data_IF_982273455474
#
_entry.id   IF_982273455474
#
_cell.length_a   1.000
_cell.length_b   1.000
_cell.length_c   1.000
_cell.angle_alpha   90.00
_cell.angle_beta   90.00
_cell.angle_gamma   90.00
#
_symmetry.space_group_name_H-M   'P 1'
#
loop_
_entity.id
_entity.type
_entity.pdbx_description
1 polymer ?
#
# COMPACT_ATOMS: atom_id res chain seq x y z
N UNK A 1 -19.43 -15.46 15.60
CA UNK A 1 -19.06 -15.80 13.93
C UNK A 1 -17.18 -15.87 14.58
N UNK A 2 -17.10 -17.48 13.42
CA UNK A 2 -15.33 -17.67 13.71
C UNK A 2 -14.59 -16.59 13.23
N UNK A 3 -14.08 -16.32 13.38
CA UNK A 3 -12.96 -15.37 12.25
C UNK A 3 -12.39 -15.66 10.91
N UNK A 4 -12.64 -15.22 10.09
CA UNK A 4 -12.00 -15.53 8.61
C UNK A 4 -10.76 -15.95 8.43
N UNK A 5 -10.04 -16.35 8.13
CA UNK A 5 -8.92 -16.67 8.03
C UNK A 5 -8.52 -16.45 6.64
N UNK A 6 -9.85 -17.06 5.70
CA UNK A 6 -9.39 -16.91 4.16
C UNK A 6 -9.58 -15.21 3.69
N UNK A 7 -9.35 -14.86 2.74
CA UNK A 7 -9.52 -13.51 1.88
C UNK A 7 -11.08 -14.35 1.34
N UNK A 8 -12.36 -13.00 1.78
CA UNK A 8 -13.01 -12.83 0.58
C UNK A 8 -12.79 -11.62 -0.46
N UNK A 9 -13.37 -11.87 -1.82
CA UNK A 9 -13.30 -10.56 -2.30
C UNK A 9 -14.44 -9.82 -2.20
N UNK A 10 -14.13 -8.68 -2.26
CA UNK A 10 -15.59 -8.20 -2.59
C UNK A 10 -15.43 -6.90 -3.54
N UNK A 11 -16.51 -6.16 -4.02
CA UNK A 11 -16.46 -4.96 -4.81
C UNK A 11 -17.09 -3.69 -4.12
N UNK A 12 -16.88 -2.77 -4.29
CA UNK A 12 -17.85 -1.08 -4.31
C UNK A 12 -17.52 -0.57 -5.51
N UNK A 13 -18.45 0.22 -5.50
CA UNK A 13 -18.66 1.24 -7.24
C UNK A 13 -17.84 2.22 -6.44
N UNK A 14 -17.45 2.97 -7.41
CA UNK A 14 -16.47 4.25 -6.62
C UNK A 14 -16.81 5.02 -8.16
N UNK A 15 -16.48 6.73 -7.87
CA UNK A 15 -17.03 7.34 -9.35
C UNK A 15 -15.69 8.03 -9.59
N UNK A 16 -15.35 8.68 -10.74
CA UNK A 16 -14.82 9.53 -11.31
C UNK A 16 -15.09 10.48 -12.50
N UNK A 17 -14.76 11.81 -12.88
CA UNK A 17 -15.05 12.62 -13.84
C UNK A 17 -15.80 11.85 -14.79
N UNK A 18 -15.36 10.81 -15.34
CA UNK A 18 -15.61 10.51 -16.86
C UNK A 18 -17.07 9.09 -16.50
N UNK A 19 -17.25 8.69 -15.01
CA UNK A 19 -18.30 7.38 -15.27
C UNK A 19 -17.90 6.85 -13.92
N UNK A 20 -17.80 5.54 -13.57
CA UNK A 20 -17.87 4.62 -12.61
C UNK A 20 -16.68 3.55 -12.94
N UNK A 21 -16.25 3.08 -11.93
CA UNK A 21 -15.69 1.90 -11.78
C UNK A 21 -15.93 1.21 -10.90
N UNK A 22 -15.42 -0.55 -10.40
CA UNK A 22 -15.03 -1.18 -9.77
C UNK A 22 -14.01 -1.21 -8.87
N UNK A 23 -13.81 -0.92 -7.43
CA UNK A 23 -12.80 -0.97 -6.94
C UNK A 23 -12.71 -2.17 -6.23
N UNK A 24 -12.09 -3.53 -6.34
CA UNK A 24 -11.93 -4.70 -5.50
C UNK A 24 -11.32 -4.60 -4.05
N UNK A 25 -11.71 -5.43 -3.24
CA UNK A 25 -11.05 -5.28 -1.67
C UNK A 25 -10.87 -7.09 -1.23
N UNK A 26 -10.30 -7.24 -0.75
CA UNK A 26 -10.07 -8.35 -0.14
C UNK A 26 -9.91 -8.20 1.50
N UNK A 27 -10.82 -9.12 2.55
CA UNK A 27 -11.59 -8.89 3.21
C UNK A 27 -11.17 -10.33 4.21
N UNK A 28 -10.77 -10.24 5.20
CA UNK A 28 -10.23 -11.30 6.32
C UNK A 28 -10.80 -10.61 7.83
N UNK A 29 -11.28 -11.46 8.82
CA UNK A 29 -12.01 -11.46 10.22
C UNK A 29 -13.37 -11.89 10.01
N UNK A 30 -13.79 -11.10 11.12
CA UNK A 30 -15.56 -11.15 11.21
C UNK A 30 -15.52 -9.73 10.60
N UNK A 31 -16.89 -9.77 9.72
CA UNK A 31 -17.87 -9.24 9.08
C UNK A 31 -17.89 -7.81 9.84
N UNK A 32 -18.49 -7.67 10.86
CA UNK A 32 -19.38 -7.14 11.76
C UNK A 32 -18.12 -6.93 12.82
N UNK A 33 -17.32 -6.95 12.85
CA UNK A 33 -16.07 -6.07 13.75
C UNK A 33 -15.69 -4.56 13.46
N UNK A 34 -16.44 -3.59 14.59
CA UNK A 34 -16.07 -2.02 14.08
C UNK A 34 -14.30 -1.76 13.98
N UNK A 35 -12.94 -3.03 14.55
CA UNK A 35 -11.83 -2.43 14.33
C UNK A 35 -11.56 -3.24 13.32
N UNK A 36 -11.47 -1.53 12.55
CA UNK A 36 -11.33 -2.45 11.12
C UNK A 36 -9.58 -1.88 10.62
N UNK A 37 -8.53 -2.62 9.89
CA UNK A 37 -7.78 -2.44 9.76
C UNK A 37 -8.07 -2.07 8.16
N UNK A 38 -7.20 -0.92 7.28
CA UNK A 38 -7.50 -1.21 5.59
C UNK A 38 -5.56 -0.88 5.29
N UNK A 39 -5.01 -2.18 4.60
CA UNK A 39 -3.84 -1.89 4.36
C UNK A 39 -3.76 -2.02 2.90
N UNK A 40 -3.24 -1.25 2.47
CA UNK A 40 -2.79 0.05 1.52
C UNK A 40 -1.80 -0.24 0.77
N UNK A 41 -1.41 -1.29 -0.54
CA UNK A 41 -0.50 -1.83 -1.30
C UNK A 41 0.48 -0.24 -1.96
N UNK A 42 1.67 -1.05 -2.50
CA UNK A 42 2.62 -0.01 -3.16
C UNK A 42 1.97 -0.25 -4.43
N UNK A 43 2.90 1.11 -4.83
CA UNK A 43 2.35 1.51 -6.86
C UNK A 43 1.80 0.23 -7.49
N UNK A 44 2.87 -0.79 -8.21
CA UNK A 44 2.65 -1.78 -8.81
C UNK A 44 2.31 -3.52 -8.21
N UNK A 45 1.84 -2.90 -6.73
CA UNK A 45 1.48 -4.50 -6.23
C UNK A 45 -0.41 -4.18 -5.93
N UNK A 46 -0.49 -5.54 -5.11
CA UNK A 46 -2.18 -5.57 -4.71
C UNK A 46 -2.09 -5.93 -3.12
N UNK A 47 -3.47 -5.86 -2.92
CA UNK A 47 -3.77 -6.20 -0.98
C UNK A 47 -3.42 -7.68 -1.08
N UNK A 48 -3.08 -8.34 -1.36
CA UNK A 48 -2.87 -9.82 -1.71
C UNK A 48 -1.34 -9.68 -0.90
N UNK A 49 -0.45 -8.42 -1.10
CA UNK A 49 0.78 -8.41 -0.46
C UNK A 49 0.80 -8.39 1.22
N UNK A 50 -0.55 -7.96 1.55
CA UNK A 50 -0.83 -8.51 3.23
C UNK A 50 -1.16 -9.67 3.42
N UNK A 51 -1.43 -10.47 2.48
CA UNK A 51 -1.80 -12.14 3.30
C UNK A 51 -1.91 -12.33 4.76
N UNK A 52 -0.28 -12.51 5.39
CA UNK A 52 0.18 -13.28 6.29
C UNK A 52 -0.52 -12.22 7.33
N UNK A 53 -0.01 -11.15 7.36
CA UNK A 53 0.11 -9.88 7.87
C UNK A 53 -1.53 -10.09 8.57
N UNK A 54 -3.11 -10.34 7.00
CA UNK A 54 -4.17 -10.20 7.55
C UNK A 54 -4.54 -11.21 7.82
N UNK A 55 -4.13 -12.39 8.11
CA UNK A 55 -4.27 -13.47 8.79
C UNK A 55 -4.12 -13.33 10.26
N UNK A 56 -2.54 -13.09 10.59
CA UNK A 56 -2.64 -12.80 11.75
C UNK A 56 -3.48 -11.84 12.69
N UNK A 57 -4.06 -10.42 11.55
CA UNK A 57 -4.77 -10.02 12.51
C UNK A 57 -6.28 -10.21 12.54
N UNK A 58 -6.78 -11.48 11.48
CA UNK A 58 -7.90 -11.59 11.90
C UNK A 58 -8.79 -12.10 12.88
N UNK A 59 -8.12 -12.50 13.85
CA UNK A 59 -8.82 -12.86 15.29
C UNK A 59 -9.50 -12.05 16.25
N UNK A 60 -8.40 -10.42 15.88
CA UNK A 60 -9.21 -9.88 16.65
C UNK A 60 -9.61 -8.47 15.70
N UNK A 61 -9.42 -8.45 14.49
CA UNK A 61 -9.66 -7.01 13.36
C UNK A 61 -10.44 -7.57 12.27
N UNK A 62 -10.93 -6.55 11.78
CA UNK A 62 -11.51 -6.86 10.28
C UNK A 62 -10.23 -6.42 9.53
N UNK A 63 -9.64 -6.72 8.45
CA UNK A 63 -8.77 -6.38 7.91
C UNK A 63 -9.27 -6.29 6.28
N UNK A 64 -8.83 -4.91 6.07
CA UNK A 64 -9.31 -4.59 4.62
C UNK A 64 -8.28 -4.37 3.53
N UNK A 65 -8.35 -5.43 2.48
CA UNK A 65 -6.96 -4.83 1.73
C UNK A 65 -7.26 -4.65 0.11
N UNK A 66 -7.61 -3.41 -0.36
CA UNK A 66 -8.31 -2.80 -1.46
C UNK A 66 -7.11 -3.10 -2.55
N UNK A 67 -7.44 -3.87 -3.63
CA UNK A 67 -6.52 -3.65 -4.98
C UNK A 67 -6.59 -1.79 -6.00
N UNK A 68 -5.96 -1.14 -5.76
CA UNK A 68 -5.94 0.19 -6.08
C UNK A 68 -6.56 0.24 -7.38
N UNK A 69 -7.40 1.10 -8.37
CA UNK A 69 -7.73 1.21 -9.44
C UNK A 69 -6.56 0.66 -10.69
N UNK A 70 -6.76 -0.44 -11.60
CA UNK A 70 -5.34 -0.76 -12.30
C UNK A 70 -4.72 -1.64 -12.15
N UNK A 71 -4.84 -2.11 -10.60
CA UNK A 71 -4.21 -3.26 -10.37
C UNK A 71 -5.35 -4.70 -9.62
N UNK A 72 -4.93 -5.81 -9.79
CA UNK A 72 -5.18 -7.01 -8.81
C UNK A 72 -6.62 -7.08 -9.66
N UNK A 73 -7.88 -7.21 -8.93
CA UNK A 73 -9.25 -7.34 -9.07
C UNK A 73 -9.91 -6.26 -9.12
N UNK A 74 -9.42 -4.91 -9.39
CA UNK A 74 -9.63 -3.31 -9.84
C UNK A 74 -10.26 -3.14 -11.45
N UNK A 75 -11.33 -2.75 -11.69
CA UNK A 75 -11.49 -1.94 -12.82
C UNK A 75 -10.08 -1.04 -13.58
N UNK A 76 -9.84 -1.66 -14.80
CA UNK A 76 -9.01 -0.68 -15.41
C UNK A 76 -9.92 0.59 -15.99
N UNK A 77 -9.45 1.42 -15.83
CA UNK A 77 -10.00 3.05 -16.39
C UNK A 77 -9.62 3.09 -17.95
N UNK A 78 -10.62 3.45 -18.76
CA UNK A 78 -9.92 4.45 -19.79
C UNK A 78 -9.03 5.34 -20.07
N UNK A 79 -9.23 6.54 -19.22
CA UNK A 79 -8.38 7.61 -18.88
C UNK A 79 -7.69 7.37 -17.70
N UNK A 80 -5.68 7.21 -18.69
CA UNK A 80 -5.01 6.95 -17.84
C UNK A 80 -4.22 8.25 -16.53
N UNK A 81 -4.75 9.44 -16.74
CA UNK A 81 -4.90 10.36 -16.29
C UNK A 81 -5.50 10.72 -14.71
N UNK A 82 -6.36 9.60 -14.62
CA UNK A 82 -7.11 9.28 -13.13
C UNK A 82 -6.06 8.29 -12.48
N UNK A 83 -5.18 7.25 -12.51
CA UNK A 83 -4.04 6.77 -12.21
C UNK A 83 -3.19 7.66 -11.16
N UNK A 84 -4.01 8.17 -10.24
CA UNK A 84 -3.38 9.49 -9.52
C UNK A 84 -3.81 9.67 -8.23
N UNK A 85 -3.10 9.58 -7.42
CA UNK A 85 -3.23 9.69 -5.68
C UNK A 85 -4.68 10.69 -5.43
N UNK A 86 -4.97 11.74 -5.84
CA UNK A 86 -6.32 12.24 -5.36
C UNK A 86 -7.81 11.26 -5.97
N UNK A 87 -7.55 10.66 -7.14
CA UNK A 87 -8.85 9.81 -7.25
C UNK A 87 -8.28 8.32 -6.36
N UNK A 88 -7.69 7.69 -6.05
CA UNK A 88 -7.24 7.09 -5.22
C UNK A 88 -7.64 7.31 -3.58
N UNK A 89 -7.57 8.64 -3.20
CA UNK A 89 -8.05 8.78 -2.21
C UNK A 89 -9.87 8.96 -2.18
N UNK A 90 -9.95 9.58 -3.18
CA UNK A 90 -11.68 9.48 -3.50
C UNK A 90 -12.24 8.02 -3.49
N UNK A 91 -11.66 7.06 -4.18
CA UNK A 91 -11.77 5.50 -3.94
C UNK A 91 -12.02 5.47 -2.56
N UNK A 92 -11.06 5.37 -1.90
CA UNK A 92 -10.88 4.80 -0.23
C UNK A 92 -11.53 5.34 0.84
N UNK A 93 -12.05 6.88 0.03
CA UNK A 93 -12.98 7.31 1.26
C UNK A 93 -14.36 6.26 0.48
N UNK A 94 -15.18 6.05 -0.19
CA UNK A 94 -16.25 5.29 -0.73
C UNK A 94 -15.75 3.85 -0.56
N UNK A 95 -14.27 3.65 -0.20
CA UNK A 95 -14.66 2.04 0.66
C UNK A 95 -14.66 2.15 2.11
N UNK A 96 -14.08 3.63 2.40
CA UNK A 96 -14.23 3.14 4.00
C UNK A 96 -15.90 3.82 4.69
N UNK A 97 -16.42 4.76 3.79
CA UNK A 97 -18.29 4.24 3.72
C UNK A 97 -18.89 3.24 3.73
N UNK A 98 -18.28 2.41 2.62
CA UNK A 98 -18.51 1.12 2.73
C UNK A 98 -18.85 0.05 3.67
N UNK A 99 -17.75 0.21 4.63
CA UNK A 99 -17.39 -0.61 6.35
C UNK A 99 -18.08 -0.26 7.29
N UNK A 100 -19.13 0.53 6.46
CA UNK A 100 -19.65 1.49 8.20
C UNK A 100 -18.92 1.52 9.40
N UNK A 101 -18.11 2.12 9.50
CA UNK A 101 -17.28 2.78 10.51
C UNK A 101 -17.04 3.95 10.81
N UNK A 102 -17.10 4.79 11.91
CA UNK A 102 -16.54 5.84 11.88
C UNK A 102 -15.22 6.38 11.63
N UNK A 103 -14.09 5.36 12.02
CA UNK A 103 -12.65 5.03 11.36
C UNK A 103 -12.18 4.01 11.13
N UNK A 104 -11.01 4.14 10.61
CA UNK A 104 -10.19 2.63 10.53
C UNK A 104 -8.28 3.16 10.99
N UNK A 105 -8.13 1.92 11.10
CA UNK A 105 -6.59 2.24 11.20
C UNK A 105 -5.90 2.08 9.76
N UNK A 106 -5.12 2.64 9.80
CA UNK A 106 -4.42 2.69 8.30
C UNK A 106 -2.74 2.30 8.03
N UNK A 107 -2.50 1.15 7.17
CA UNK A 107 -1.50 0.94 7.07
C UNK A 107 -1.32 0.90 5.81
N UNK A 108 -0.07 1.75 5.47
CA UNK A 108 0.25 1.55 3.89
C UNK A 108 1.59 1.72 3.41
N UNK A 109 1.82 1.29 2.19
CA UNK A 109 3.19 0.86 1.96
C UNK A 109 3.39 1.83 0.30
N UNK A 110 4.30 2.71 0.83
CA UNK A 110 4.46 3.72 -0.28
C UNK A 110 3.56 4.19 -1.14
N UNK A 111 3.05 4.05 -2.38
CA UNK A 111 1.70 4.66 -2.14
C UNK A 111 0.43 4.82 -1.44
N UNK A 112 0.72 3.58 -0.91
CA UNK A 112 -0.54 3.35 0.50
C UNK A 112 -0.32 3.97 1.60
N UNK A 113 0.46 4.71 1.90
CA UNK A 113 0.80 5.90 2.67
C UNK A 113 0.95 7.16 2.56
N UNK A 114 1.25 7.30 0.90
CA UNK A 114 0.59 8.70 0.84
C UNK A 114 -0.53 8.96 0.57
N UNK A 115 -1.42 7.83 0.04
CA UNK A 115 -2.89 8.03 0.55
C UNK A 115 -3.57 8.12 1.75
N UNK A 116 -2.57 7.17 2.45
CA UNK A 116 -3.16 7.27 4.22
C UNK A 116 -2.90 8.64 4.69
N UNK A 117 -1.85 9.28 4.56
CA UNK A 117 -1.29 10.59 4.69
C UNK A 117 -2.42 11.72 4.54
N UNK A 118 -2.63 11.43 2.92
CA UNK A 118 -3.31 12.70 2.32
C UNK A 118 -5.13 12.13 3.31
N UNK A 119 -5.47 11.53 3.08
CA UNK A 119 -6.99 11.04 4.02
C UNK A 119 -6.45 11.76 5.72
N UNK A 120 -5.64 10.99 6.40
CA UNK A 120 -5.20 11.46 7.62
C UNK A 120 -5.28 13.11 7.95
N UNK A 121 -5.15 13.73 6.76
CA UNK A 121 -4.81 15.32 6.60
C UNK A 121 -5.76 16.20 6.44
N UNK A 122 -7.09 15.57 6.28
CA UNK A 122 -8.22 16.08 5.89
C UNK A 122 -9.52 16.52 7.31
N UNK A 123 -9.95 17.46 7.29
CA UNK A 123 -10.83 17.98 8.12
C UNK A 123 -12.33 16.74 8.36
N UNK A 124 -11.91 16.13 9.64
CA UNK A 124 -12.74 14.87 9.73
C UNK A 124 -12.65 13.73 8.90
N UNK A 125 -11.03 13.48 8.96
CA UNK A 125 -10.76 12.21 8.44
C UNK A 125 -10.95 10.57 9.35
N UNK A 126 -11.24 10.00 8.27
CA UNK A 126 -11.79 8.90 8.56
C UNK A 126 -10.69 7.68 9.12
N UNK A 127 -9.37 8.50 9.47
CA UNK A 127 -7.75 7.74 10.19
C UNK A 127 -8.06 7.89 11.30
N UNK A 128 -7.76 6.66 12.69
CA UNK A 128 -7.64 6.69 14.18
C UNK A 128 -6.43 6.68 14.31
N UNK A 129 -6.26 5.95 13.39
CA UNK A 129 -3.89 5.79 13.39
C UNK A 129 -3.71 5.47 12.01
N UNK A 130 -2.78 6.04 11.73
CA UNK A 130 -1.76 6.17 10.37
C UNK A 130 -0.71 5.28 10.36
N UNK A 131 0.13 3.69 9.56
CA UNK A 131 1.34 3.81 9.50
C UNK A 131 1.11 3.68 8.36
N UNK A 132 2.57 4.58 8.06
CA UNK A 132 3.39 4.99 6.82
C UNK A 132 4.15 4.07 6.91
N UNK A 133 4.38 3.32 5.84
CA UNK A 133 5.66 2.01 5.43
C UNK A 133 6.72 2.62 4.70
N UNK A 134 7.89 3.32 4.99
CA UNK A 134 8.70 3.61 3.65
C UNK A 134 8.79 4.35 2.96
N UNK A 135 7.82 5.46 3.64
CA UNK A 135 7.16 6.73 2.75
C UNK A 135 6.83 7.97 3.75
N UNK A 136 6.98 8.97 3.20
CA UNK A 136 6.39 10.58 3.89
C UNK A 136 6.36 11.81 3.29
N UNK A 137 6.42 12.71 3.70
CA UNK A 137 6.15 13.99 3.36
C UNK A 137 7.35 14.76 2.02
N UNK A 138 8.53 13.52 2.36
CA UNK A 138 9.59 14.36 1.26
C UNK A 138 9.87 13.10 0.63
N UNK A 139 9.86 12.69 -0.82
CA UNK A 139 10.26 11.48 -1.39
C UNK A 139 11.93 11.80 -2.30
N UNK A 140 12.89 11.42 -1.93
CA UNK A 140 14.23 11.52 -2.65
C UNK A 140 13.97 11.29 -4.35
N UNK A 141 14.72 11.99 -5.02
CA UNK A 141 14.58 11.49 -6.67
C UNK A 141 15.18 10.36 -6.70
N UNK A 142 16.29 10.25 -6.13
CA UNK A 142 16.85 9.02 -6.64
C UNK A 142 15.91 7.40 -6.74
N UNK A 143 15.11 7.54 -5.74
CA UNK A 143 13.83 6.66 -5.18
C UNK A 143 13.20 6.58 -6.42
N UNK A 144 12.52 8.18 -6.98
CA UNK A 144 11.45 8.70 -8.26
C UNK A 144 11.85 8.06 -9.51
N UNK A 145 13.69 8.29 -9.42
CA UNK A 145 13.74 7.69 -10.72
C UNK A 145 13.75 6.42 -11.03
N UNK A 146 14.57 5.26 -10.08
CA UNK A 146 14.61 4.07 -9.80
C UNK A 146 12.89 3.77 -10.34
N UNK A 147 11.58 4.30 -9.62
CA UNK A 147 10.75 3.97 -9.89
C UNK A 147 9.60 4.11 -11.71
N UNK A 148 10.10 5.20 -11.75
CA UNK A 148 10.31 5.95 -13.24
C UNK A 148 10.69 4.59 -14.58
N UNK A 149 12.39 4.29 -13.96
CA UNK A 149 12.44 3.11 -15.14
C UNK A 149 12.25 1.75 -14.96
N UNK A 150 11.11 1.30 -14.01
CA UNK A 150 10.58 0.30 -14.27
C UNK A 150 9.11 -0.18 -13.83
N UNK A 151 8.47 1.33 -13.81
CA UNK A 151 6.51 1.04 -13.84
C UNK A 151 6.65 1.51 -15.45
N UNK A 152 5.38 0.61 -15.50
CA UNK A 152 4.45 0.80 -17.01
C UNK A 152 5.33 -0.20 -17.90
N UNK A 153 6.45 -1.42 -17.60
CA UNK A 153 6.76 -2.45 -18.64
C UNK A 153 6.06 -3.42 -18.07
N UNK A 154 5.57 -3.77 -19.65
CA UNK A 154 4.98 -5.18 -19.88
C UNK A 154 5.19 -6.91 -20.36
N UNK A 155 6.20 -6.58 -19.65
CA UNK A 155 6.90 -8.03 -19.98
C UNK A 155 5.74 -9.31 -19.60
N UNK A 156 6.42 -10.13 -20.98
CA UNK A 156 5.82 -11.16 -21.14
C UNK A 156 6.38 -11.96 -20.88
N UNK A 157 6.06 -13.59 -19.82
CA UNK A 157 7.44 -14.41 -19.41
C UNK A 157 6.48 -16.03 -20.25
N UNK A 158 7.49 -16.77 -20.06
CA UNK A 158 7.19 -18.39 -21.11
C UNK A 158 6.54 -18.98 -20.32
N UNK A 159 6.79 -19.00 -18.73
CA UNK A 159 6.27 -19.59 -17.08
C UNK A 159 6.06 -18.42 -15.87
N UNK A 160 5.30 -19.03 -15.31
CA UNK A 160 5.44 -18.81 -13.77
C UNK A 160 6.81 -18.30 -13.19
N UNK A 161 7.80 -19.32 -13.32
CA UNK A 161 8.40 -19.52 -12.50
C UNK A 161 9.52 -18.27 -13.57
N UNK A 162 9.42 -17.70 -14.39
CA UNK A 162 10.40 -16.73 -15.19
C UNK A 162 9.89 -15.81 -14.60
N UNK A 163 8.27 -15.03 -14.35
CA UNK A 163 7.52 -14.20 -13.53
C UNK A 163 8.57 -14.25 -12.34
N UNK A 164 8.25 -15.35 -11.08
CA UNK A 164 9.13 -14.85 -10.11
C UNK A 164 10.54 -14.87 -10.24
N UNK A 165 11.14 -15.39 -11.00
CA UNK A 165 12.36 -14.32 -10.70
C UNK A 165 12.58 -13.09 -11.18
N UNK A 166 11.87 -12.68 -12.36
CA UNK A 166 11.64 -10.86 -12.77
C UNK A 166 11.28 -10.41 -11.24
N UNK A 167 10.37 -10.72 -10.68
CA UNK A 167 9.68 -10.11 -9.47
C UNK A 167 10.77 -10.12 -8.61
N UNK A 168 11.56 -10.82 -7.86
CA UNK A 168 12.73 -11.06 -7.18
C UNK A 168 13.73 -10.46 -7.35
N UNK A 169 14.32 -10.08 -9.05
CA UNK A 169 15.12 -9.01 -9.47
C UNK A 169 14.91 -7.71 -9.32
N UNK A 170 13.66 -7.40 -9.85
CA UNK A 170 13.33 -6.39 -9.49
C UNK A 170 12.68 -5.51 -7.65
N UNK A 171 12.29 -6.13 -7.12
CA UNK A 171 11.81 -6.29 -5.90
C UNK A 171 12.78 -6.31 -4.46
N UNK A 172 14.33 -6.98 -5.32
CA UNK A 172 15.48 -6.98 -4.48
C UNK A 172 15.76 -6.27 -3.32
N UNK A 173 15.89 -5.29 -3.22
CA UNK A 173 15.46 -4.42 -1.73
C UNK A 173 14.31 -4.53 -0.70
N UNK A 174 13.50 -5.71 -0.96
CA UNK A 174 12.69 -5.97 -0.04
C UNK A 174 13.11 -6.74 1.03
N UNK A 175 14.60 -6.72 1.01
CA UNK A 175 15.56 -7.75 1.99
C UNK A 175 15.39 -9.21 1.43
N UNK A 176 15.34 -9.84 2.78
CA UNK A 176 16.33 -11.31 2.90
C UNK A 176 14.70 -11.65 2.88
N UNK A 177 14.31 -12.27 1.95
CA UNK A 177 12.89 -13.37 1.93
C UNK A 177 13.30 -14.90 1.51
N UNK A 178 12.71 -16.00 2.27
CA UNK A 178 12.46 -17.01 2.00
C UNK A 178 12.09 -17.34 0.38
N UNK A 179 12.47 -18.27 -0.38
CA UNK A 179 12.25 -18.82 -1.80
C UNK A 179 10.17 -18.75 -1.48
N UNK A 180 9.92 -19.18 -0.50
CA UNK A 180 7.83 -19.27 -0.56
C UNK A 180 7.60 -17.88 -0.29
N UNK A 181 8.13 -17.13 0.09
CA UNK A 181 7.44 -15.70 0.21
C UNK A 181 8.22 -15.06 -1.40
N UNK A 182 9.26 -15.25 -1.46
CA UNK A 182 9.31 -14.91 -3.16
C UNK A 182 7.63 -15.01 -4.16
N UNK A 183 7.73 -16.51 -4.00
CA UNK A 183 6.58 -17.34 -4.59
C UNK A 183 5.25 -16.19 -4.47
N UNK A 184 4.85 -16.23 -2.99
CA UNK A 184 3.53 -15.75 -2.62
C UNK A 184 3.49 -14.27 -3.00
N UNK A 185 4.56 -13.09 -2.88
CA UNK A 185 4.50 -12.00 -3.37
C UNK A 185 4.18 -12.33 -4.74
N UNK A 186 5.14 -13.02 -5.96
CA UNK A 186 4.54 -13.20 -7.48
C UNK A 186 3.17 -13.80 -7.83
N UNK A 187 2.86 -14.95 -6.98
CA UNK A 187 1.45 -15.24 -6.97
C UNK A 187 0.12 -14.53 -7.39
N UNK A 188 0.44 -13.06 -7.07
CA UNK A 188 -0.72 -12.06 -6.79
C UNK A 188 -0.12 -10.33 -8.13
N UNK A 189 1.08 -10.95 -8.27
CA UNK A 189 2.05 -10.15 -9.51
C UNK A 189 1.98 -10.79 -10.46
N UNK A 190 1.53 -12.20 -10.90
CA UNK A 190 2.31 -12.55 -12.04
C UNK A 190 0.89 -13.44 -12.42
N UNK A 191 0.83 -12.82 -13.70
CA UNK A 191 -0.79 -13.65 -14.25
C UNK A 191 -0.55 -13.82 -15.52
N UNK A 192 -2.08 -14.66 -15.72
CA UNK A 192 -1.83 -15.67 -17.21
C UNK A 192 -2.32 -14.37 -18.09
N UNK A 193 -1.58 -15.00 -19.38
CA UNK A 193 -1.85 -13.99 -20.73
C UNK A 193 -1.92 -14.75 -21.59
N UNK A 194 -2.97 -14.45 -22.41
CA UNK A 194 -3.70 -15.18 -24.10
C UNK A 194 -1.84 -15.89 -24.43
N UNK A 195 -2.07 -16.52 -25.13
CA UNK A 195 -1.60 -17.65 -26.02
C UNK A 195 -0.12 -18.33 -24.51
N UNK A 196 -0.91 -18.86 -23.72
CA UNK A 196 0.25 -19.43 -22.94
C UNK A 196 1.10 -18.95 -21.56
N UNK A 197 0.99 -17.80 -22.16
CA UNK A 197 1.96 -16.37 -21.98
C UNK A 197 1.94 -15.98 -20.08
N UNK A 198 2.87 -14.97 -19.64
CA UNK A 198 2.79 -14.22 -17.99
C UNK A 198 2.87 -13.28 -18.03
N UNK A 199 2.34 -12.76 -17.61
CA UNK A 199 2.64 -10.71 -17.44
C UNK A 199 2.35 -10.53 -16.14
N UNK A 200 2.25 -9.11 -15.77
CA UNK A 200 2.16 -8.50 -14.42
C UNK A 200 0.70 -7.95 -14.54
N UNK A 201 0.34 -8.22 -13.67
CA UNK A 201 -1.75 -7.97 -13.32
C UNK A 201 -1.68 -6.65 -13.38
N UNK A 202 -0.96 -5.75 -13.07
CA UNK A 202 -1.05 -3.84 -13.13
C UNK A 202 -1.65 -3.69 -14.40
N UNK A 203 -2.57 -2.62 -15.12
CA UNK A 203 -2.40 -1.88 -16.26
C UNK A 203 -1.02 -1.03 -16.33
N UNK A 204 -0.45 -1.21 -17.41
CA UNK A 204 1.41 -0.66 -17.41
C UNK A 204 0.96 1.06 -17.79
N UNK A 205 -0.43 1.73 -17.82
CA UNK A 205 -0.63 3.08 -18.17
C UNK A 205 -0.95 3.87 -16.97
N UNK A 206 -0.38 2.73 -15.90
CA UNK A 206 -0.49 3.51 -14.62
C UNK A 206 1.56 4.52 -14.57
N UNK A 207 1.81 3.99 -15.31
CA UNK A 207 2.94 4.99 -15.48
C UNK A 207 2.71 6.59 -16.22
N UNK A 208 1.99 6.62 -16.86
CA UNK A 208 1.33 8.11 -17.19
C UNK A 208 1.73 8.84 -16.95
N UNK A 209 0.56 8.92 -15.85
CA UNK A 209 0.49 10.31 -14.55
C UNK A 209 1.94 10.41 -14.11
N UNK A 210 2.82 9.51 -13.98
CA UNK A 210 4.28 9.37 -13.16
C UNK A 210 5.40 9.85 -14.13
N UNK A 211 5.10 9.96 -15.59
CA UNK A 211 6.32 10.49 -16.56
C UNK A 211 5.96 11.60 -16.99
N UNK A 212 4.68 11.77 -16.91
CA UNK A 212 3.84 13.51 -17.24
C UNK A 212 4.49 14.48 -15.98
N UNK A 213 5.25 14.27 -14.55
CA UNK A 213 5.32 14.75 -14.25
C UNK A 213 7.36 14.66 -13.47
N UNK A 214 8.19 14.98 -14.53
CA UNK A 214 9.22 15.26 -14.39
C UNK A 214 9.94 16.16 -13.45
N UNK A 215 11.08 15.59 -12.67
CA UNK A 215 11.59 16.40 -11.51
C UNK A 215 10.83 15.41 -9.76
N UNK A 216 11.51 16.75 -9.25
CA UNK A 216 11.28 16.60 -7.94
C UNK A 216 9.93 16.77 -7.55
N UNK A 217 9.18 15.74 -6.76
CA UNK A 217 7.98 15.86 -6.07
C UNK A 217 7.97 17.02 -4.82
N UNK A 218 6.83 17.64 -4.75
CA UNK A 218 6.97 18.74 -3.96
C UNK A 218 7.06 18.48 -2.59
N UNK A 219 7.60 19.28 -1.68
CA UNK A 219 7.58 18.62 -0.22
C UNK A 219 6.00 18.78 0.58
N UNK A 220 5.74 18.16 0.86
CA UNK A 220 4.22 17.52 1.79
C UNK A 220 4.35 18.07 2.63
N UNK A 221 5.01 18.71 3.25
CA UNK A 221 5.10 18.91 4.98
C UNK A 221 3.82 19.93 5.40
N UNK A 222 3.53 20.66 4.48
CA UNK A 222 2.21 21.26 4.91
C UNK A 222 1.08 20.29 5.45
N UNK A 223 0.95 18.92 4.64
CA UNK A 223 -0.11 18.20 4.16
C UNK A 223 0.28 17.00 5.78
N UNK A 224 1.48 16.99 6.26
CA UNK A 224 2.32 15.99 7.31
C UNK A 224 1.52 17.10 8.49
N UNK A 225 1.91 17.97 8.65
CA UNK A 225 1.64 18.48 9.93
C UNK A 225 -0.06 18.94 9.72
N UNK A 226 -0.84 18.59 9.41
CA UNK A 226 -1.98 18.61 9.55
C UNK A 226 -2.77 17.45 9.85
N UNK A 227 -2.02 16.59 10.14
CA UNK A 227 -2.17 15.01 10.26
C UNK A 227 -2.42 15.09 12.16
N UNK A 228 -3.25 14.56 12.50
CA UNK A 228 -3.59 14.25 14.08
C UNK A 228 -3.38 13.37 15.15
N UNK A 229 -3.96 12.14 14.20
CA UNK A 229 -4.27 10.94 14.83
C UNK A 229 -2.82 9.89 15.33
N UNK A 230 -2.64 9.65 16.01
CA UNK A 230 -1.26 8.48 16.07
C UNK A 230 -0.47 8.12 14.94
N UNK A 231 0.83 7.92 14.77
CA UNK A 231 1.40 7.70 13.59
C UNK A 231 2.50 7.04 13.86
N UNK A 232 2.51 6.08 12.83
CA UNK A 232 4.34 5.35 13.04
C UNK A 232 4.69 5.54 11.31
N UNK A 233 5.96 5.50 11.58
CA UNK A 233 7.13 5.63 10.11
C UNK A 233 7.82 4.18 10.50
N UNK A 234 7.43 3.22 9.46
CA UNK A 234 8.50 2.17 9.33
C UNK A 234 9.74 2.71 8.01
N UNK A 235 10.79 2.34 8.02
CA UNK A 235 11.60 2.79 7.31
C UNK A 235 12.38 1.31 6.76
N UNK A 236 12.72 1.06 5.65
CA UNK A 236 13.97 0.25 5.23
C UNK A 236 15.06 1.04 5.39
N UNK A 237 15.77 0.23 6.00
CA UNK A 237 17.34 1.11 6.48
C UNK A 237 17.89 1.26 5.28
N UNK A 238 17.93 0.57 4.62
CA UNK A 238 18.61 1.42 3.34
C UNK A 238 18.03 1.89 1.69
N UNK A 239 16.47 2.41 2.50
CA UNK A 239 15.33 3.32 1.61
C UNK A 239 16.10 3.88 0.86
N UNK A 240 15.79 3.82 -0.23
CA UNK A 240 16.30 5.09 -1.16
C UNK A 240 15.25 6.10 -1.46
N UNK A 241 14.29 5.74 -1.11
CA UNK A 241 12.30 6.69 -1.22
C UNK A 241 12.95 7.59 0.37
N UNK A 242 12.88 6.97 1.08
CA UNK A 242 12.60 7.35 2.63
C UNK A 242 13.81 7.97 2.56
N UNK A 243 14.48 9.16 2.81
CA UNK A 243 15.44 9.28 3.57
C UNK A 243 15.92 9.25 5.40
N UNK A 244 16.76 8.78 5.83
CA UNK A 244 16.83 8.71 7.24
C UNK A 244 16.78 10.43 7.72
N UNK A 245 17.30 11.29 7.08
CA UNK A 245 16.65 12.69 7.73
C UNK A 245 15.05 13.54 7.44
N UNK A 246 14.18 12.99 6.51
CA UNK A 246 13.29 12.79 6.32
C UNK A 246 12.82 12.30 7.76
N UNK A 247 13.15 10.98 7.48
CA UNK A 247 11.98 10.17 8.61
C UNK A 247 12.05 10.58 10.01
N UNK A 248 13.37 11.36 10.56
CA UNK A 248 13.89 12.36 11.91
C UNK A 248 12.45 13.24 11.99
N UNK A 249 12.66 14.00 10.79
CA UNK A 249 12.16 15.12 10.66
C UNK A 249 10.72 14.72 11.31
N UNK A 250 9.54 14.20 10.47
CA UNK A 250 8.31 13.04 10.71
C UNK A 250 8.80 12.90 12.40
N UNK A 251 9.86 12.54 12.90
CA UNK A 251 9.49 12.28 14.89
C UNK A 251 9.14 13.77 15.42
N UNK A 252 9.56 14.54 14.94
CA UNK A 252 9.80 16.27 15.68
C UNK A 252 8.62 16.59 15.05
N UNK A 253 7.81 16.91 13.84
CA UNK A 253 6.41 17.64 13.47
C UNK A 253 5.59 17.01 13.22
N UNK A 254 4.43 18.02 12.95
CA UNK A 254 3.24 17.32 12.52
C UNK A 254 2.66 16.55 13.90
N UNK A 255 2.11 15.01 13.33
CA UNK A 255 2.03 13.92 14.43
C UNK A 255 2.91 13.28 14.99
N UNK A 256 4.28 14.07 14.76
CA UNK A 256 5.60 13.22 16.08
C UNK A 256 5.61 11.99 15.91
N UNK A 257 5.69 11.57 14.76
CA UNK A 257 5.41 10.04 14.48
C UNK A 257 6.51 9.00 15.17
N UNK A 258 6.37 8.22 15.54
CA UNK A 258 7.04 6.76 16.26
C UNK A 258 7.74 6.39 15.11
N UNK A 259 9.02 6.76 14.86
CA UNK A 259 9.90 5.88 13.64
C UNK A 259 10.53 4.49 14.23
N UNK A 260 10.15 3.64 13.31
CA UNK A 260 11.19 2.09 13.68
C UNK A 260 11.56 1.80 11.93
N UNK A 261 13.13 1.35 12.17
CA UNK A 261 13.81 0.75 10.90
C UNK A 261 13.91 -0.24 11.23
N UNK A 262 13.75 -1.20 9.76
CA UNK A 262 14.39 -2.17 9.18
C UNK A 262 15.63 -2.72 8.81
N UNK A 263 16.32 -3.22 9.51
CA UNK A 263 17.70 -3.47 9.22
C UNK A 263 17.25 -4.58 8.52
N UNK A 264 18.54 -3.63 7.31
CA UNK A 264 18.93 -4.81 6.17
C UNK A 264 17.99 -5.09 4.83
N UNK A 265 16.63 -3.88 5.06
CA UNK A 265 15.80 -3.73 3.32
C UNK A 265 15.67 -2.48 3.14
N UNK A 266 15.26 -2.13 2.33
CA UNK A 266 15.59 -0.95 1.18
C UNK A 266 14.16 -0.50 1.09
N UNK A 267 13.38 -0.15 -0.16
CA UNK A 267 12.19 0.03 -0.75
C UNK A 267 11.56 -1.00 -0.94
N UNK A 268 10.53 -1.72 -0.01
CA UNK A 268 10.01 -0.96 1.30
C UNK A 268 9.82 -1.96 1.96
N UNK A 269 9.72 -2.82 3.40
CA UNK A 269 9.42 -3.90 4.43
C UNK A 269 8.32 -4.15 3.64
N UNK A 270 7.93 -5.50 3.52
CA UNK A 270 7.11 -6.40 2.84
C UNK A 270 6.24 -7.01 4.23
N UNK A 271 6.32 -6.78 5.49
CA UNK A 271 5.42 -7.25 6.68
C UNK A 271 5.14 -8.73 6.31
N UNK A 272 5.98 -9.49 5.59
CA UNK A 272 5.93 -11.12 5.49
C UNK A 272 6.52 -11.76 6.78
N UNK A 273 7.66 -10.98 6.94
CA UNK A 273 8.90 -11.82 8.12
C UNK A 273 7.80 -11.64 9.01
N UNK A 274 7.80 -12.23 10.57
CA UNK A 274 7.25 -12.34 11.81
C UNK A 274 7.33 -11.28 12.25
N UNK A 275 9.17 -10.25 12.46
CA UNK A 275 9.41 -9.58 13.05
C UNK A 275 9.07 -7.71 12.25
N UNK A 276 8.44 -8.55 11.50
CA UNK A 276 7.67 -6.99 10.53
C UNK A 276 6.38 -6.92 10.63
N UNK A 277 5.80 -7.98 10.66
CA UNK A 277 4.30 -8.41 11.38
C UNK A 277 4.34 -8.38 12.76
N UNK A 278 5.33 -8.18 13.66
CA UNK A 278 5.22 -7.67 15.06
C UNK A 278 5.70 -5.87 14.88
N UNK A 279 5.52 -5.54 14.41
CA UNK A 279 5.26 -3.89 13.96
C UNK A 279 4.36 -3.34 13.81
N UNK A 280 3.64 -3.87 13.40
CA UNK A 280 1.67 -3.50 12.80
C UNK A 280 0.84 -3.65 14.01
N UNK A 281 1.50 -5.09 14.33
CA UNK A 281 0.62 -5.90 15.96
C UNK A 281 0.93 -4.42 16.99
N UNK A 282 2.22 -4.33 17.14
CA UNK A 282 2.28 -2.97 18.30
C UNK A 282 1.79 -1.96 17.60
N UNK A 283 1.98 -1.52 16.61
CA UNK A 283 1.22 -0.42 15.88
C UNK A 283 -0.35 -0.38 16.59
N UNK A 284 -0.85 -1.02 16.19
CA UNK A 284 -2.07 -1.52 16.29
C UNK A 284 -2.77 -1.40 17.98
N UNK A 285 -1.85 -2.26 18.50
CA UNK A 285 -2.06 -2.65 20.37
C UNK A 285 -1.60 -1.31 21.13
N UNK A 286 -1.05 0.08 20.46
CA UNK A 286 -0.75 0.77 21.28
C UNK A 286 -2.02 1.96 21.24
N UNK A 287 -2.20 1.92 22.67
CA UNK A 287 -3.85 2.95 23.22
C UNK A 287 -3.24 4.17 22.95
N UNK A 288 -4.13 5.28 22.07
CA UNK A 288 -3.98 6.50 21.81
C UNK A 288 -3.27 7.32 23.72
N UNK A 289 -2.69 8.22 23.04
CA UNK A 289 -2.20 9.07 24.36
C UNK A 289 -3.97 9.68 24.98
N UNK A 290 -4.30 9.50 25.85
CA UNK A 290 -5.79 10.37 26.66
C UNK A 290 -5.53 11.50 26.42
#
# INVERSE_FOLDING_TARGET
>A
MMPRTDPELRTVTCAHPGGLHRLAYWEWGAPDNPDVVVCVHGLTRTGRDFDLLARRLAGTHRVVCPDMIGRGRSDRVADASLYQIPQYVADCVTLIARLDVPAVAWVGTSMGGLIGMLLAALDGAPVSRLLLNDVGPVLSTAGLDRIRDYVGSDPTFASFEEGVATVRRIAADFGPLSDAQWRMLAEHTVVPRDGGRWGFHYDPRIAEPIRAQPGEAPAAWPLWDRVRCPTWVVRGERSDLLSAAVADEMTRRGPRARRVDVAGVGHAPTFLPDDQIAIVERFLAETAPG
#
